data_IF_342451797289
#
_entry.id   IF_342451797289
#
_cell.length_a   1.000
_cell.length_b   1.000
_cell.length_c   1.000
_cell.angle_alpha   90.00
_cell.angle_beta   90.00
_cell.angle_gamma   90.00
#
_symmetry.space_group_name_H-M   'P 1'
#
loop_
_entity.id
_entity.type
_entity.pdbx_description
1 polymer ?
#
# COMPACT_ATOMS: atom_id res chain seq x y z
N UNK A 1 0.79 -14.46 -12.77
CA UNK A 1 1.73 -15.58 -12.45
C UNK A 1 1.20 -15.43 -10.34
N UNK A 2 1.37 -16.78 -10.22
CA UNK A 2 1.61 -17.08 -8.67
C UNK A 2 2.75 -16.94 -8.25
N UNK A 3 2.57 -15.99 -6.88
CA UNK A 3 3.89 -15.59 -6.19
C UNK A 3 4.85 -16.59 -5.67
N UNK A 4 5.84 -17.05 -5.67
CA UNK A 4 6.62 -17.84 -4.92
C UNK A 4 6.33 -18.14 -3.80
N UNK A 5 6.20 -19.50 -2.91
CA UNK A 5 5.66 -19.04 -1.57
C UNK A 5 6.83 -18.74 -0.79
N UNK A 6 7.55 -17.87 -1.17
CA UNK A 6 8.57 -17.65 -0.31
C UNK A 6 9.56 -15.73 0.04
N UNK A 7 8.66 -14.96 -1.10
CA UNK A 7 9.12 -13.88 -1.37
C UNK A 7 9.13 -13.14 0.09
N UNK A 8 9.49 -13.13 1.03
CA UNK A 8 9.77 -12.46 2.17
C UNK A 8 10.11 -11.18 2.34
N UNK A 9 9.47 -10.31 2.85
CA UNK A 9 9.74 -8.62 3.09
C UNK A 9 10.97 -8.84 3.30
N UNK A 10 11.67 -7.91 2.73
CA UNK A 10 13.26 -7.24 3.27
C UNK A 10 12.58 -6.23 4.28
N UNK A 11 13.32 -5.56 5.20
CA UNK A 11 13.48 -4.29 5.94
C UNK A 11 12.93 -3.30 5.09
N UNK A 12 11.88 -2.96 5.69
CA UNK A 12 11.71 -0.97 4.98
C UNK A 12 13.12 -0.27 4.74
N UNK A 13 12.77 -0.03 3.67
CA UNK A 13 14.02 1.43 3.15
C UNK A 13 14.29 2.38 4.64
N UNK A 14 15.79 2.69 4.84
CA UNK A 14 15.86 4.08 5.45
C UNK A 14 14.98 5.00 5.06
N UNK A 15 14.95 5.85 5.82
CA UNK A 15 13.54 6.76 5.77
C UNK A 15 12.21 6.67 4.92
N UNK A 16 11.85 5.72 5.12
CA UNK A 16 10.29 5.47 4.48
C UNK A 16 9.56 5.09 5.26
N UNK A 17 9.78 4.93 6.89
CA UNK A 17 9.07 4.35 8.20
C UNK A 17 9.81 4.88 9.20
N UNK A 18 8.39 4.77 10.37
CA UNK A 18 9.10 5.66 11.53
C UNK A 18 8.75 4.52 12.63
N UNK A 19 10.06 4.07 13.20
CA UNK A 19 9.38 3.09 14.21
C UNK A 19 8.85 3.38 15.07
N UNK A 20 8.13 2.54 16.23
CA UNK A 20 6.63 2.52 17.21
C UNK A 20 7.24 1.76 18.55
N UNK A 21 8.33 1.16 18.18
CA UNK A 21 8.95 0.13 18.93
C UNK A 21 9.38 -0.14 18.84
N UNK A 22 10.42 -1.96 19.55
CA UNK A 22 11.15 -2.69 19.40
C UNK A 22 11.20 -2.83 18.06
N UNK A 23 9.69 -3.63 17.56
CA UNK A 23 9.39 -4.53 16.18
C UNK A 23 8.37 -3.92 15.44
N UNK A 24 7.76 -2.45 16.10
CA UNK A 24 6.44 -2.37 15.40
C UNK A 24 6.85 -1.21 14.52
N UNK A 25 6.84 -0.58 13.27
CA UNK A 25 7.02 0.26 12.52
C UNK A 25 5.28 0.59 11.29
N UNK A 26 5.61 1.76 11.01
CA UNK A 26 4.73 2.53 10.15
C UNK A 26 5.41 3.21 9.03
N UNK A 27 4.50 2.69 7.87
CA UNK A 27 5.40 3.63 6.52
C UNK A 27 4.95 4.96 6.79
N UNK A 28 6.49 5.88 6.02
CA UNK A 28 5.97 7.26 6.28
C UNK A 28 7.27 7.68 5.48
N UNK A 29 6.44 7.53 4.05
CA UNK A 29 7.23 8.42 2.87
C UNK A 29 7.39 9.93 3.33
N UNK A 30 8.55 11.12 3.63
CA UNK A 30 8.44 12.26 3.79
C UNK A 30 8.60 12.54 2.35
N UNK A 31 8.05 13.99 2.11
CA UNK A 31 8.67 14.44 0.71
C UNK A 31 8.12 14.00 -0.78
N UNK A 32 8.67 14.55 -1.96
CA UNK A 32 8.72 13.70 -3.31
C UNK A 32 8.76 12.71 -3.45
N UNK A 33 8.03 11.81 -4.37
CA UNK A 33 8.52 10.96 -5.20
C UNK A 33 9.73 10.49 -5.54
N UNK A 34 9.80 11.71 -6.21
CA UNK A 34 11.60 11.76 -7.01
C UNK A 34 12.32 13.22 -6.66
N UNK A 35 12.87 13.29 -7.23
CA UNK A 35 14.11 14.49 -6.95
C UNK A 35 13.42 15.47 -8.32
N UNK A 36 13.39 16.56 -7.92
CA UNK A 36 13.24 17.67 -9.44
C UNK A 36 13.97 17.22 -10.48
N UNK A 37 13.51 17.20 -11.92
CA UNK A 37 13.85 16.94 -12.95
C UNK A 37 13.36 16.29 -13.80
N UNK A 38 13.88 15.75 -14.66
CA UNK A 38 13.06 14.85 -16.18
C UNK A 38 13.25 13.45 -15.64
N UNK A 39 11.99 12.61 -15.44
CA UNK A 39 10.96 11.37 -14.98
C UNK A 39 11.39 10.50 -15.58
N UNK A 40 12.02 10.48 -17.05
CA UNK A 40 12.27 9.78 -17.51
C UNK A 40 14.13 9.26 -17.22
N UNK A 41 14.88 10.10 -17.23
CA UNK A 41 16.29 10.04 -16.75
C UNK A 41 16.44 9.94 -14.88
N UNK A 42 15.61 9.97 -14.50
CA UNK A 42 15.19 9.13 -13.03
C UNK A 42 15.10 8.06 -13.50
N UNK A 43 13.83 7.50 -13.73
CA UNK A 43 13.46 6.15 -14.34
C UNK A 43 14.94 5.31 -14.89
N UNK A 44 15.23 5.95 -15.73
CA UNK A 44 16.58 5.25 -15.89
C UNK A 44 17.41 4.70 -15.58
N UNK A 45 18.10 5.74 -14.03
CA UNK A 45 18.70 5.74 -13.29
C UNK A 45 18.88 4.35 -12.18
N UNK A 46 17.48 4.63 -11.88
CA UNK A 46 17.08 3.16 -11.00
C UNK A 46 17.07 1.55 -11.76
N UNK A 47 16.22 1.42 -13.29
CA UNK A 47 16.17 0.35 -14.05
C UNK A 47 17.75 -0.54 -13.70
N UNK A 48 18.53 -0.12 -13.64
CA UNK A 48 20.03 -1.20 -13.43
C UNK A 48 19.56 -2.05 -12.05
N UNK A 49 19.20 -1.30 -11.11
CA UNK A 49 18.87 -1.67 -9.43
C UNK A 49 17.90 -2.14 -9.72
N UNK A 50 16.55 -2.41 -9.98
CA UNK A 50 15.20 -2.92 -10.60
C UNK A 50 15.28 -4.14 -11.22
N UNK A 51 16.75 -4.44 -12.43
CA UNK A 51 16.51 -5.19 -13.20
C UNK A 51 17.50 -6.12 -12.40
N UNK A 52 18.29 -5.95 -11.00
CA UNK A 52 19.05 -6.63 -10.04
C UNK A 52 18.35 -7.26 -9.59
N UNK A 53 16.83 -6.78 -9.26
CA UNK A 53 15.65 -7.06 -8.16
C UNK A 53 15.67 -6.13 -6.91
N UNK A 54 16.35 -5.26 -7.28
CA UNK A 54 15.74 -3.99 -5.89
C UNK A 54 14.45 -3.53 -5.93
N UNK A 55 13.80 -4.24 -4.99
CA UNK A 55 12.24 -3.69 -4.93
C UNK A 55 12.01 -2.61 -4.73
N UNK A 56 12.96 -1.57 -3.89
CA UNK A 56 12.77 -0.32 -3.15
C UNK A 56 12.85 0.56 -4.77
N UNK A 57 14.20 0.40 -5.42
CA UNK A 57 13.82 1.09 -7.43
C UNK A 57 12.88 1.02 -7.90
N UNK A 58 12.50 -0.42 -7.87
CA UNK A 58 11.09 -0.70 -8.63
C UNK A 58 9.92 -0.26 -8.10
N UNK A 59 9.75 -0.05 -7.02
CA UNK A 59 9.13 0.75 -6.20
C UNK A 59 8.52 2.53 -6.26
N UNK A 60 10.22 2.91 -6.44
CA UNK A 60 10.52 4.66 -7.05
C UNK A 60 10.05 4.59 -7.95
N UNK A 61 10.55 3.72 -9.07
CA UNK A 61 9.63 3.47 -10.47
C UNK A 61 8.48 3.64 -10.57
N UNK A 62 7.57 2.54 -9.82
CA UNK A 62 6.03 2.51 -9.89
C UNK A 62 5.49 4.34 -9.26
N UNK A 63 6.05 4.89 -8.62
CA UNK A 63 5.70 5.94 -7.88
C UNK A 63 6.32 7.04 -8.92
N UNK A 64 6.97 7.30 -9.91
CA UNK A 64 7.27 8.16 -10.63
C UNK A 64 6.53 8.32 -11.73
N UNK A 65 5.92 6.71 -12.51
CA UNK A 65 4.72 6.27 -13.35
C UNK A 65 3.80 6.99 -12.75
N UNK A 66 3.35 7.03 -11.79
CA UNK A 66 2.26 6.79 -11.20
C UNK A 66 1.65 8.47 -11.07
N UNK A 67 3.10 9.24 -10.77
CA UNK A 67 3.09 10.85 -9.98
C UNK A 67 2.68 11.35 -11.95
N UNK A 68 3.22 10.93 -12.82
CA UNK A 68 3.32 11.30 -14.36
C UNK A 68 1.55 11.15 -14.89
N UNK A 69 1.13 9.44 -14.67
CA UNK A 69 -0.12 9.26 -15.12
C UNK A 69 -1.13 9.95 -14.29
N UNK A 70 -0.93 10.80 -12.96
CA UNK A 70 -2.04 11.67 -12.38
C UNK A 70 -1.97 12.71 -13.41
N UNK A 71 -0.69 13.18 -13.12
CA UNK A 71 -0.93 14.82 -13.89
C UNK A 71 -0.93 14.72 -15.06
N UNK A 72 -0.92 13.83 -16.18
CA UNK A 72 -1.44 13.82 -17.41
C UNK A 72 -3.42 13.19 -17.95
N UNK A 73 -3.86 13.08 -16.81
CA UNK A 73 -4.89 12.41 -16.76
C UNK A 73 -6.60 13.46 -16.46
N UNK A 74 -7.26 13.00 -16.30
CA UNK A 74 -8.39 13.62 -15.98
C UNK A 74 -8.42 14.56 -14.21
N UNK A 75 -7.66 13.04 -13.72
CA UNK A 75 -7.60 13.31 -12.60
C UNK A 75 -6.86 14.61 -11.44
N UNK A 76 -6.19 15.21 -12.81
CA UNK A 76 -5.33 16.43 -12.30
C UNK A 76 -6.63 17.91 -12.01
N UNK A 77 -7.65 17.31 -12.52
CA UNK A 77 -9.07 18.64 -13.26
C UNK A 77 -9.55 18.65 -11.33
N UNK A 78 -9.61 17.27 -11.25
CA UNK A 78 -10.43 16.79 -9.43
C UNK A 78 -9.49 16.99 -8.26
N UNK A 79 -7.97 17.18 -8.45
CA UNK A 79 -6.84 17.75 -7.36
C UNK A 79 -7.02 19.51 -7.68
N UNK A 80 -7.02 20.07 -8.80
CA UNK A 80 -7.29 21.30 -9.13
C UNK A 80 -8.29 21.89 -8.07
N UNK A 81 -9.09 21.13 -8.57
CA UNK A 81 -10.40 21.44 -7.66
C UNK A 81 -10.58 21.56 -5.92
N UNK A 82 -9.79 20.19 -5.41
CA UNK A 82 -9.81 20.07 -4.35
C UNK A 82 -8.49 21.46 -3.70
N UNK A 83 -7.66 21.66 -4.72
CA UNK A 83 -7.20 22.61 -4.43
C UNK A 83 -7.10 23.83 -4.30
N UNK A 84 -8.13 24.62 -5.12
CA UNK A 84 -8.87 25.60 -4.93
C UNK A 84 -9.76 25.69 -3.67
N UNK A 85 -10.39 24.70 -3.29
CA UNK A 85 -11.43 24.98 -1.85
C UNK A 85 -10.45 25.18 0.01
N UNK A 86 -8.99 25.14 -0.94
CA UNK A 86 -8.17 25.27 0.44
C UNK A 86 -7.26 26.49 0.51
N UNK A 87 -7.75 27.46 -0.76
CA UNK A 87 -7.03 28.48 -1.51
C UNK A 87 -5.61 28.18 -1.62
N UNK A 88 -5.27 26.77 -1.96
CA UNK A 88 -3.71 26.34 -2.74
C UNK A 88 -3.86 26.05 -4.15
N UNK A 89 -4.21 26.93 -4.86
CA UNK A 89 -4.77 26.77 -6.29
C UNK A 89 -3.20 27.39 -7.04
N UNK A 90 -2.61 28.91 -6.53
CA UNK A 90 -1.17 28.91 -7.39
C UNK A 90 -0.20 27.86 -6.89
N UNK A 91 -0.13 27.51 -5.90
CA UNK A 91 0.40 26.71 -5.83
C UNK A 91 0.79 24.83 -6.65
N UNK A 92 -0.94 24.59 -6.71
CA UNK A 92 -1.12 23.05 -7.88
C UNK A 92 -0.82 23.66 -8.89
N UNK A 93 -1.29 24.68 -9.34
CA UNK A 93 -0.74 25.08 -11.01
C UNK A 93 0.41 24.89 -11.23
N UNK A 94 1.52 25.89 -10.30
CA UNK A 94 2.84 26.25 -10.70
C UNK A 94 3.48 24.44 -10.07
N UNK A 95 2.81 23.67 -9.38
CA UNK A 95 3.44 22.13 -9.43
C UNK A 95 2.82 21.85 -10.80
N UNK A 96 1.71 21.61 -10.77
CA UNK A 96 1.34 20.69 -11.78
C UNK A 96 2.07 21.23 -13.83
N UNK A 97 2.14 22.35 -13.54
CA UNK A 97 2.95 23.43 -15.18
C UNK A 97 4.20 22.10 -14.77
N UNK A 98 5.07 22.23 -13.76
CA UNK A 98 6.73 21.82 -13.46
C UNK A 98 6.10 19.89 -13.90
N UNK A 99 5.21 19.61 -13.32
CA UNK A 99 5.00 17.86 -13.43
C UNK A 99 4.89 17.43 -15.35
N UNK A 100 4.07 18.69 -15.53
CA UNK A 100 3.83 18.24 -16.74
C UNK A 100 4.91 18.55 -18.18
N UNK A 101 6.28 19.16 -17.32
CA UNK A 101 7.55 19.38 -18.57
C UNK A 101 8.29 18.18 -17.67
N UNK A 102 8.33 18.05 -16.73
CA UNK A 102 9.51 16.85 -16.71
C UNK A 102 9.05 15.72 -16.57
N UNK A 103 7.55 14.59 -16.59
CA UNK A 103 7.13 13.65 -17.55
C UNK A 103 6.81 14.08 -18.35
N UNK A 104 7.29 14.89 -19.58
CA UNK A 104 6.74 14.76 -21.10
C UNK A 104 7.58 13.42 -21.76
N UNK A 105 8.82 13.15 -21.32
CA UNK A 105 9.39 12.21 -21.94
C UNK A 105 9.37 11.17 -21.36
N UNK A 106 8.93 10.84 -20.32
CA UNK A 106 8.75 9.35 -20.12
C UNK A 106 7.07 8.87 -20.55
N UNK A 107 6.09 9.85 -20.11
CA UNK A 107 4.78 9.58 -20.93
C UNK A 107 4.45 8.75 -22.57
N UNK A 108 5.94 9.46 -22.96
CA UNK A 108 6.13 8.34 -24.70
C UNK A 108 7.03 7.51 -24.71
N UNK A 109 7.21 7.37 -23.56
CA UNK A 109 8.31 5.76 -23.52
C UNK A 109 7.02 5.05 -23.50
N UNK A 110 7.47 3.72 -25.00
CA UNK A 110 6.04 3.02 -24.81
C UNK A 110 6.57 1.70 -23.81
N UNK A 111 7.89 1.38 -23.20
CA UNK A 111 8.59 0.19 -23.01
C UNK A 111 8.40 0.46 -21.45
N UNK A 112 8.25 1.29 -20.79
CA UNK A 112 8.77 1.78 -19.25
C UNK A 112 7.25 2.67 -18.65
N UNK A 113 7.01 2.94 -19.30
CA UNK A 113 5.92 3.78 -19.16
C UNK A 113 4.12 2.76 -18.66
N UNK A 114 3.94 1.80 -19.15
CA UNK A 114 2.72 0.79 -19.04
C UNK A 114 3.46 -0.21 -18.08
N UNK A 115 4.87 -0.09 -17.49
CA UNK A 115 5.13 -1.49 -17.11
C UNK A 115 4.50 -1.94 -15.79
N UNK A 116 4.44 -3.05 -15.38
CA UNK A 116 4.02 -3.72 -13.76
C UNK A 116 5.27 -3.25 -12.78
N UNK A 117 5.31 -2.37 -12.76
CA UNK A 117 6.40 -1.62 -11.92
C UNK A 117 5.77 -1.75 -10.11
N UNK A 118 4.90 -1.82 -9.74
CA UNK A 118 4.20 -2.01 -8.42
C UNK A 118 3.84 -3.64 -8.26
N UNK A 119 3.41 -4.12 -9.12
CA UNK A 119 3.91 -5.96 -8.99
C UNK A 119 5.01 -6.17 -8.66
N UNK A 120 6.29 -6.21 -9.65
CA UNK A 120 7.50 -6.18 -9.53
C UNK A 120 8.21 -5.76 -8.56
N UNK A 121 8.00 -4.25 -7.60
CA UNK A 121 8.21 -4.04 -6.68
C UNK A 121 7.97 -4.88 -5.43
N UNK A 122 6.64 -5.75 -5.32
CA UNK A 122 6.50 -6.64 -4.20
C UNK A 122 6.99 -7.80 -4.29
N UNK A 123 6.94 -8.36 -5.83
CA UNK A 123 7.81 -9.81 -6.03
C UNK A 123 8.88 -9.61 -5.74
N UNK A 124 9.75 -8.24 -5.76
CA UNK A 124 10.88 -8.26 -5.25
C UNK A 124 11.38 -8.17 -3.37
N UNK A 125 10.19 -8.01 -2.86
CA UNK A 125 10.56 -7.98 -1.68
C UNK A 125 10.49 -7.01 -0.87
N UNK A 126 9.85 -5.57 -1.37
CA UNK A 126 9.81 -3.90 -1.31
C UNK A 126 8.61 -4.01 -0.14
N UNK A 127 8.76 -3.46 1.25
CA UNK A 127 7.60 -3.58 1.88
C UNK A 127 6.36 -2.52 1.29
N UNK A 128 6.81 -1.02 0.76
CA UNK A 128 5.67 -0.34 0.56
C UNK A 128 4.61 -0.87 -1.13
N UNK A 129 6.03 -1.85 -1.44
CA UNK A 129 5.57 -1.92 -3.39
C UNK A 129 4.37 -3.38 -2.51
N UNK A 130 4.76 -4.41 -1.65
CA UNK A 130 3.95 -5.37 -1.34
C UNK A 130 2.55 -4.87 -0.34
N UNK A 131 2.63 -3.55 0.29
CA UNK A 131 1.69 -2.70 1.03
C UNK A 131 1.10 -2.31 -0.35
N UNK A 132 1.59 -1.35 -1.34
CA UNK A 132 1.25 -0.97 -2.34
C UNK A 132 0.07 -1.58 -3.29
N UNK A 133 0.80 -3.10 -3.29
CA UNK A 133 -0.01 -3.92 -5.02
C UNK A 133 -1.72 -4.34 -3.45
N UNK A 134 -1.45 -4.61 -2.61
CA UNK A 134 -2.69 -5.04 -1.57
C UNK A 134 -3.34 -3.61 -1.51
N UNK A 135 -3.45 -2.18 -1.73
CA UNK A 135 -3.96 -0.96 -1.27
C UNK A 135 -5.07 -0.41 -2.59
N UNK A 136 -3.56 -0.75 -3.52
CA UNK A 136 -4.42 -0.38 -5.41
C UNK A 136 -4.50 -1.50 -5.99
N UNK A 137 -5.86 -1.95 -5.90
CA UNK A 137 -5.87 -3.36 -6.51
C UNK A 137 -5.89 -2.73 -8.03
N UNK A 138 -6.23 -1.75 -8.73
CA UNK A 138 -6.55 -1.00 -9.91
C UNK A 138 -5.45 -0.81 -10.71
N UNK A 139 -4.20 -0.58 -9.89
CA UNK A 139 -2.91 -0.16 -10.36
C UNK A 139 -2.69 -1.54 -10.43
N UNK A 140 -3.27 -2.82 -10.41
CA UNK A 140 -2.53 -4.22 -10.55
C UNK A 140 -3.00 -4.82 -11.83
N UNK A 141 -4.71 -4.90 -11.21
CA UNK A 141 -5.69 -5.63 -12.36
C UNK A 141 -6.04 -4.39 -13.62
N UNK A 142 -6.02 -3.18 -13.05
CA UNK A 142 -6.47 -3.06 -14.29
C UNK A 142 -7.90 -1.96 -14.04
N UNK A 143 -8.91 -2.21 -15.61
CA UNK A 143 -10.20 -1.71 -15.23
C UNK A 143 -10.81 -2.79 -14.73
N UNK A 144 -12.38 -2.67 -14.49
CA UNK A 144 -13.05 -3.72 -14.45
C UNK A 144 -13.53 -4.17 -15.77
N UNK A 145 -13.29 -3.93 -17.08
CA UNK A 145 -13.07 -5.09 -18.08
C UNK A 145 -11.82 -6.00 -18.13
N UNK A 146 -10.89 -5.32 -17.95
CA UNK A 146 -9.82 -6.01 -17.74
C UNK A 146 -9.79 -7.36 -17.22
N UNK A 147 -10.51 -7.35 -15.97
CA UNK A 147 -10.69 -8.53 -14.80
C UNK A 147 -12.09 -9.33 -14.92
N UNK A 148 -12.54 -8.79 -16.18
CA UNK A 148 -13.74 -9.59 -16.64
C UNK A 148 -12.91 -10.53 -18.01
N UNK A 149 -12.18 -10.09 -18.41
CA UNK A 149 -11.79 -10.79 -19.69
C UNK A 149 -10.63 -11.99 -19.00
N UNK A 150 -9.90 -11.52 -18.16
CA UNK A 150 -9.16 -12.43 -16.73
C UNK A 150 -9.66 -12.45 -15.24
N UNK A 151 -10.47 -13.12 -14.97
CA UNK A 151 -10.92 -13.24 -13.60
C UNK A 151 -10.05 -13.73 -12.59
N UNK A 152 -9.22 -14.79 -13.02
CA UNK A 152 -8.30 -15.22 -12.27
C UNK A 152 -7.64 -14.44 -11.96
N UNK A 153 -6.92 -13.48 -12.72
CA UNK A 153 -5.74 -12.49 -12.28
C UNK A 153 -6.70 -12.10 -10.79
N UNK A 154 -7.64 -11.84 -10.46
CA UNK A 154 -8.44 -11.24 -9.34
C UNK A 154 -8.30 -11.70 -8.08
N UNK A 155 -8.32 -13.70 -8.58
CA UNK A 155 -8.11 -14.65 -7.71
C UNK A 155 -6.59 -15.21 -7.04
N UNK A 156 -5.62 -15.05 -8.12
CA UNK A 156 -4.34 -14.47 -8.25
C UNK A 156 -4.02 -13.18 -6.87
N UNK A 157 -4.29 -12.33 -7.26
CA UNK A 157 -4.67 -11.03 -6.65
C UNK A 157 -4.80 -10.99 -5.33
N UNK A 158 -5.80 -11.63 -5.13
CA UNK A 158 -6.25 -11.12 -3.46
C UNK A 158 -5.45 -13.01 -2.83
N UNK A 159 -5.15 -13.59 -3.09
CA UNK A 159 -4.13 -14.73 -2.41
C UNK A 159 -2.56 -14.02 -2.12
N UNK A 160 -2.26 -13.24 -2.83
CA UNK A 160 -1.15 -12.59 -3.39
C UNK A 160 -0.89 -11.85 -2.12
N UNK A 161 -2.19 -10.42 -1.93
CA UNK A 161 -1.96 -9.78 -1.18
C UNK A 161 -2.55 -10.51 0.05
N UNK A 162 -3.39 -11.01 0.01
CA UNK A 162 -3.44 -11.87 1.57
C UNK A 162 -2.34 -12.13 2.32
N UNK A 163 -1.00 -12.64 1.74
CA UNK A 163 0.07 -13.70 1.75
C UNK A 163 0.73 -12.44 1.70
N UNK A 164 1.15 -11.30 1.00
CA UNK A 164 2.07 -10.14 1.60
C UNK A 164 1.41 -9.07 3.14
N UNK A 165 0.26 -8.87 3.18
CA UNK A 165 -0.02 -8.35 4.37
C UNK A 165 0.05 -9.13 5.77
N UNK A 166 -0.32 -10.57 5.62
CA UNK A 166 0.29 -11.29 6.53
C UNK A 166 1.35 -11.18 6.70
N UNK A 167 2.33 -11.30 6.00
CA UNK A 167 3.92 -11.16 5.87
C UNK A 167 4.37 -10.02 6.61
N UNK A 168 4.09 -8.70 6.12
CA UNK A 168 4.39 -7.39 6.77
C UNK A 168 3.76 -7.42 7.86
N UNK A 169 2.33 -7.95 8.58
CA UNK A 169 1.84 -7.80 9.86
C UNK A 169 3.08 -8.50 10.98
N UNK A 170 3.54 -9.56 10.58
CA UNK A 170 4.74 -10.65 11.27
C UNK A 170 5.69 -9.87 11.27
N UNK A 171 6.20 -9.19 10.29
CA UNK A 171 7.43 -7.99 10.29
C UNK A 171 6.84 -6.62 11.59
N UNK A 172 5.75 -6.52 11.48
CA UNK A 172 5.85 -5.20 12.65
C UNK A 172 5.32 -4.45 11.55
N UNK A 173 4.70 -4.51 10.29
CA UNK A 173 3.87 -3.07 9.91
C UNK A 173 3.05 -3.05 10.55
N UNK A 174 2.26 -1.98 11.23
CA UNK A 174 1.31 -1.52 11.26
C UNK A 174 0.30 -1.62 10.72
N UNK A 175 0.50 -0.73 9.26
CA UNK A 175 -0.27 -0.52 8.23
C UNK A 175 -0.51 -1.76 7.47
N UNK A 176 -0.12 -3.40 7.74
CA UNK A 176 -0.62 -4.42 7.12
C UNK A 176 -1.79 -4.82 8.30
N UNK A 177 -1.20 -4.60 9.62
CA UNK A 177 -2.31 -5.31 10.58
C UNK A 177 -3.61 -4.07 10.50
N UNK A 178 -3.39 -2.78 10.01
CA UNK A 178 -4.63 -2.19 9.63
C UNK A 178 -5.37 -2.16 8.47
N UNK A 179 -4.81 -2.97 6.96
CA UNK A 179 -5.54 -3.42 6.31
C UNK A 179 -6.07 -4.36 6.34
N UNK A 180 -5.25 -5.48 7.15
CA UNK A 180 -5.74 -6.50 7.51
C UNK A 180 -7.37 -6.70 8.44
N UNK A 181 -7.27 -5.86 9.32
CA UNK A 181 -8.10 -5.00 10.32
C UNK A 181 -9.55 -4.15 9.06
N UNK A 182 -9.62 -4.12 8.28
CA UNK A 182 -10.58 -3.09 7.81
C UNK A 182 -10.84 -4.56 6.36
N UNK A 183 -9.91 -5.35 6.44
CA UNK A 183 -10.55 -6.60 4.98
C UNK A 183 -11.52 -7.36 5.76
N UNK A 184 -11.35 -7.98 7.17
CA UNK A 184 -11.65 -8.70 7.69
C UNK A 184 -13.27 -7.97 8.25
N UNK A 185 -13.29 -6.62 8.14
CA UNK A 185 -14.71 -6.34 8.96
C UNK A 185 -15.07 -6.52 7.62
N UNK A 186 -15.01 -5.77 6.36
CA UNK A 186 -15.70 -5.41 5.11
C UNK A 186 -15.32 -6.78 4.28
N UNK A 187 -14.81 -7.48 4.23
CA UNK A 187 -14.75 -8.70 2.89
C UNK A 187 -13.94 -7.66 2.05
N UNK A 188 -13.18 -8.24 1.14
CA UNK A 188 -12.16 -8.01 0.10
C UNK A 188 -11.07 -9.00 -0.62
N UNK A 189 -10.00 -8.99 0.47
CA UNK A 189 -8.68 -9.53 0.31
C UNK A 189 -8.96 -10.86 0.75
N UNK A 190 -9.04 -10.73 2.15
CA UNK A 190 -9.91 -11.83 2.88
C UNK A 190 -11.45 -11.89 3.22
N UNK A 191 -11.97 -13.06 3.07
CA UNK A 191 -13.20 -13.16 3.83
C UNK A 191 -13.90 -12.34 4.55
N UNK A 192 -14.87 -11.78 4.80
CA UNK A 192 -15.50 -11.04 6.31
C UNK A 192 -15.21 -11.97 7.30
N UNK A 193 -14.63 -11.57 8.35
CA UNK A 193 -14.94 -12.25 9.79
C UNK A 193 -15.01 -11.55 10.96
N UNK A 194 -15.95 -11.41 11.56
CA UNK A 194 -16.43 -10.31 12.79
C UNK A 194 -15.13 -10.43 13.62
N UNK A 195 -14.47 -11.75 14.23
CA UNK A 195 -13.98 -12.17 15.06
C UNK A 195 -12.34 -11.77 15.06
N UNK A 196 -12.37 -11.71 13.83
CA UNK A 196 -11.00 -11.30 12.99
C UNK A 196 -11.25 -9.88 13.64
N UNK A 197 -11.52 -9.14 12.65
CA UNK A 197 -12.07 -8.04 12.12
C UNK A 197 -11.56 -7.32 14.13
N UNK A 198 -12.42 -7.51 14.82
CA UNK A 198 -12.27 -7.41 16.31
C UNK A 198 -10.70 -7.52 16.72
N UNK A 199 -10.28 -8.26 16.63
CA UNK A 199 -8.94 -8.95 17.06
C UNK A 199 -7.90 -8.01 16.58
N UNK A 200 -7.80 -7.66 15.33
CA UNK A 200 -6.63 -6.88 14.48
C UNK A 200 -6.97 -5.31 14.95
N UNK A 201 -8.08 -4.40 15.08
CA UNK A 201 -8.25 -3.79 15.80
C UNK A 201 -8.20 -3.62 17.00
N UNK A 202 -8.27 -4.71 17.85
CA UNK A 202 -7.85 -4.77 19.10
C UNK A 202 -6.65 -4.70 19.48
N UNK A 203 -5.53 -5.51 18.75
CA UNK A 203 -4.08 -5.37 18.27
C UNK A 203 -3.81 -4.15 18.25
N UNK A 204 -4.04 -3.05 17.28
CA UNK A 204 -3.96 -2.28 16.76
C UNK A 204 -3.75 -1.25 18.14
N UNK A 205 -4.75 -1.13 19.16
CA UNK A 205 -5.23 -0.56 20.27
C UNK A 205 -4.07 -0.65 21.18
N UNK A 206 -3.65 -1.89 21.26
CA UNK A 206 -2.77 -2.31 21.81
C UNK A 206 -1.01 -1.78 21.99
N UNK A 207 -0.77 -1.45 20.94
CA UNK A 207 0.31 -0.57 20.55
C UNK A 207 0.15 1.14 20.55
N UNK A 208 -1.20 1.61 20.90
CA UNK A 208 -1.71 2.71 20.50
C UNK A 208 -3.07 2.88 20.35
N UNK A 209 -3.63 3.25 21.70
CA UNK A 209 -5.25 3.70 21.89
C UNK A 209 -5.78 4.61 20.94
N UNK A 210 -4.90 4.84 20.06
CA UNK A 210 -5.85 6.01 19.32
C UNK A 210 -5.55 5.53 17.58
N UNK A 211 -5.20 4.03 17.94
CA UNK A 211 -4.97 3.79 16.04
C UNK A 211 -6.39 3.60 15.52
N UNK A 212 -7.74 3.17 17.04
CA UNK A 212 -8.94 2.67 16.53
C UNK A 212 -9.97 3.06 17.28
N UNK A 213 -10.96 4.51 17.10
CA UNK A 213 -11.67 4.96 17.98
C UNK A 213 -12.49 4.15 18.71
N UNK A 214 -12.76 4.36 19.99
CA UNK A 214 -13.81 4.09 20.21
C UNK A 214 -14.91 3.61 20.48
N UNK A 215 -15.65 4.12 19.29
CA UNK A 215 -17.11 3.86 18.90
C UNK A 215 -16.75 2.64 17.45
N UNK A 216 -15.69 2.70 16.96
CA UNK A 216 -15.11 1.45 16.21
C UNK A 216 -15.50 0.18 16.93
N UNK A 217 -14.77 0.47 18.40
CA UNK A 217 -14.42 -0.68 18.86
C UNK A 217 -15.76 -1.42 19.36
N UNK A 218 -16.89 -0.75 19.73
CA UNK A 218 -18.16 -0.86 20.21
C UNK A 218 -18.90 -1.40 19.04
N UNK A 219 -18.52 -0.73 17.77
CA UNK A 219 -19.75 -1.71 16.95
C UNK A 219 -19.47 -2.61 16.85
N UNK A 220 -17.61 -2.93 16.69
CA UNK A 220 -17.25 -4.48 16.43
C UNK A 220 -17.84 -4.96 17.65
N UNK A 221 -17.71 -4.59 18.39
CA UNK A 221 -17.89 -5.84 20.25
C UNK A 221 -19.45 -5.79 19.98
N UNK A 222 -19.86 -5.36 19.49
CA UNK A 222 -21.47 -5.56 18.93
C UNK A 222 -22.06 -6.58 18.43
N UNK A 223 -21.52 -6.85 17.36
CA UNK A 223 -21.58 -7.99 16.54
C UNK A 223 -21.03 -9.20 17.62
N UNK A 224 -20.59 -9.23 18.51
CA UNK A 224 -19.48 -10.76 18.88
C UNK A 224 -20.79 -11.15 20.09
N UNK A 225 -20.77 -12.41 20.35
CA UNK A 225 -21.08 -13.03 21.00
C UNK A 225 -20.14 -13.40 22.40
N UNK A 226 -20.51 -13.86 23.24
CA UNK A 226 -19.38 -13.60 25.06
C UNK A 226 -18.05 -14.94 24.61
N UNK A 227 -18.14 -15.60 23.84
CA UNK A 227 -17.54 -16.55 23.18
C UNK A 227 -16.65 -16.33 21.84
N UNK A 228 -17.26 -15.64 21.07
CA UNK A 228 -16.37 -14.54 20.11
C UNK A 228 -15.40 -13.57 20.38
N UNK A 229 -15.77 -13.01 21.67
CA UNK A 229 -15.06 -11.91 22.33
C UNK A 229 -13.99 -12.60 23.16
N UNK A 230 -14.27 -14.08 23.49
CA UNK A 230 -12.93 -14.16 24.44
C UNK A 230 -11.91 -14.94 23.12
N UNK A 231 -12.13 -15.20 22.06
CA UNK A 231 -11.66 -15.79 21.03
C UNK A 231 -10.98 -14.66 20.23
N UNK A 232 -11.40 -13.19 20.36
CA UNK A 232 -10.92 -12.33 19.66
C UNK A 232 -9.96 -11.91 20.20
N UNK A 233 -9.75 -11.79 21.37
CA UNK A 233 -8.73 -11.63 22.92
C UNK A 233 -7.46 -12.26 22.73
N UNK A 234 -7.88 -13.42 22.27
CA UNK A 234 -7.25 -14.35 22.30
C UNK A 234 -6.26 -14.02 21.00
N UNK A 235 -6.55 -13.89 19.84
CA UNK A 235 -6.03 -13.68 18.49
C UNK A 235 -5.63 -12.52 18.72
N UNK A 236 -6.13 -11.24 19.22
CA UNK A 236 -5.12 -9.48 19.06
C UNK A 236 -4.24 -9.91 19.68
N UNK A 237 -4.02 -10.80 21.06
CA UNK A 237 -2.31 -11.04 21.62
C UNK A 237 -1.57 -11.33 20.89
N UNK A 238 -2.00 -12.95 19.94
CA UNK A 238 -1.40 -13.26 19.16
C UNK A 238 -1.05 -12.39 18.10
N UNK A 239 -1.41 -12.09 17.45
CA UNK A 239 -1.65 -10.64 16.29
C UNK A 239 -0.56 -9.42 17.04
N UNK A 240 -0.62 -9.05 18.10
CA UNK A 240 0.21 -7.63 18.62
C UNK A 240 1.44 -8.74 18.86
N UNK A 241 1.66 -9.77 19.37
CA UNK A 241 2.60 -10.73 19.86
C UNK A 241 3.46 -10.84 18.82
N UNK A 242 3.01 -11.34 18.09
CA UNK A 242 3.76 -11.52 16.53
C UNK A 242 4.28 -10.36 15.74
N UNK A 243 3.38 -9.06 15.73
CA UNK A 243 3.64 -7.96 15.25
C UNK A 243 4.66 -7.30 15.72
N UNK A 244 4.08 -6.82 16.73
CA UNK A 244 4.96 -5.90 17.62
C UNK A 244 5.84 -6.45 18.54
N UNK A 245 5.97 -6.75 18.92
CA UNK A 245 6.78 -7.69 20.11
C UNK A 245 8.19 -8.33 19.77
N UNK A 246 9.09 -7.62 20.75
CA UNK A 246 10.73 -9.09 19.77
C UNK A 246 10.13 -10.08 19.97
#
# INVERSE_FOLDING_TARGET
MRVPASVTALPPAPGTFRSLGPKAYELSRQGSSRPPGDALAYVQQLLPRSEAGDGTASYDIYLTVLECRTFTSDRVDQLAQSAALVGAEKAFLERSERLLRECGALVLDRDLYPGNWLEQAALQGSVEGQLGYARSPEDVLGTYADILEDPERAVAWKHNAGQYLETLARSGSIDAVAKLAQDYEHGGIVPRDPVAAYAYNLALQQVNPNYVSPLVMQSLDAELSADQRARARLLANTVHGACCVP
#
